data_IF_344442090443
#
_entry.id   IF_344442090443
#
_cell.length_a   1.000
_cell.length_b   1.000
_cell.length_c   1.000
_cell.angle_alpha   90.00
_cell.angle_beta   90.00
_cell.angle_gamma   90.00
#
_symmetry.space_group_name_H-M   'P 1'
#
loop_
_entity.id
_entity.type
_entity.pdbx_description
1 polymer ?
#
# COMPACT_ATOMS: atom_id res chain seq x y z
N UNK A 1 0.46 4.49 -2.30
CA UNK A 1 0.32 5.24 -1.27
C UNK A 1 1.49 5.34 -0.83
N UNK A 2 1.86 6.67 -0.12
CA UNK A 2 3.02 7.17 0.39
C UNK A 2 2.39 8.04 2.01
N UNK A 3 3.27 6.99 2.75
CA UNK A 3 3.45 7.57 4.12
C UNK A 3 4.09 8.18 4.44
N UNK A 4 4.36 9.64 4.53
CA UNK A 4 5.00 10.66 5.26
C UNK A 4 4.83 10.42 6.93
N UNK A 5 5.70 10.02 7.40
CA UNK A 5 6.33 9.44 8.96
C UNK A 5 6.55 11.15 9.25
N UNK A 6 6.01 12.12 10.32
CA UNK A 6 6.14 13.16 10.83
C UNK A 6 7.20 12.51 12.00
N UNK A 7 8.72 12.75 11.74
CA UNK A 7 9.18 12.72 12.94
C UNK A 7 10.02 14.03 13.69
N UNK A 8 9.52 14.07 14.62
CA UNK A 8 10.17 14.15 16.32
C UNK A 8 8.94 13.88 17.36
N UNK A 9 9.55 13.23 18.17
CA UNK A 9 8.74 12.59 19.56
C UNK A 9 8.03 12.08 19.34
N UNK A 10 7.45 11.59 20.66
CA UNK A 10 7.19 9.97 21.22
C UNK A 10 6.18 9.12 20.98
N UNK A 11 4.92 9.67 20.16
CA UNK A 11 3.98 9.64 19.48
C UNK A 11 3.98 9.72 17.66
N UNK A 12 4.63 8.40 17.49
CA UNK A 12 4.83 8.62 16.15
C UNK A 12 3.54 8.51 15.38
N UNK A 13 3.27 9.86 14.45
CA UNK A 13 1.67 9.37 14.19
C UNK A 13 1.95 9.84 12.21
N UNK A 14 1.04 9.37 11.76
CA UNK A 14 0.70 9.48 9.97
C UNK A 14 -0.64 9.77 9.59
N UNK A 15 -0.54 10.40 8.50
CA UNK A 15 -1.85 10.56 8.08
C UNK A 15 -1.92 9.43 7.32
N UNK A 16 -3.40 8.69 7.80
CA UNK A 16 -3.71 7.24 6.53
C UNK A 16 -5.42 7.78 6.19
N UNK A 17 -5.25 6.91 5.07
CA UNK A 17 -6.74 7.01 4.97
C UNK A 17 -7.44 5.43 5.99
N UNK A 18 -8.43 5.53 6.73
CA UNK A 18 -8.55 4.30 7.83
C UNK A 18 -9.59 4.00 6.82
N UNK A 19 -11.14 4.76 6.47
CA UNK A 19 -12.11 5.06 5.52
C UNK A 19 -12.43 5.88 4.28
N UNK A 20 -13.00 5.12 3.41
CA UNK A 20 -12.85 6.14 2.01
C UNK A 20 -13.19 7.27 2.39
N UNK A 21 -12.61 8.08 1.49
CA UNK A 21 -12.55 9.61 1.04
C UNK A 21 -12.31 10.54 2.66
N UNK A 22 -11.57 10.06 3.57
CA UNK A 22 -11.34 10.41 5.21
C UNK A 22 -9.26 10.12 5.08
N UNK A 23 -9.21 11.31 5.80
CA UNK A 23 -7.57 11.41 5.83
C UNK A 23 -7.53 11.29 7.81
N UNK A 24 -6.71 10.42 8.62
CA UNK A 24 -6.93 10.82 9.67
C UNK A 24 -5.51 10.42 10.16
N UNK A 25 -5.46 11.49 11.57
CA UNK A 25 -3.79 11.42 12.13
C UNK A 25 -4.10 9.59 13.11
N UNK A 26 -3.15 9.06 12.26
CA UNK A 26 -3.26 7.79 13.34
C UNK A 26 -1.53 7.27 13.93
N UNK A 27 -1.61 6.95 15.41
CA UNK A 27 -0.67 6.74 16.32
C UNK A 27 -0.24 5.69 16.04
N UNK A 28 1.50 5.20 15.48
CA UNK A 28 1.97 4.57 16.07
C UNK A 28 2.48 4.30 17.21
N UNK A 29 2.09 2.62 17.81
CA UNK A 29 2.87 2.05 19.12
C UNK A 29 4.16 1.87 18.73
N UNK A 30 4.20 0.48 17.92
CA UNK A 30 5.62 0.30 17.63
C UNK A 30 5.77 0.05 15.70
N UNK A 31 6.83 -0.26 15.33
CA UNK A 31 7.28 -0.41 13.75
C UNK A 31 7.98 -0.93 13.70
N UNK A 32 8.16 -2.19 13.13
CA UNK A 32 9.17 -2.91 12.54
C UNK A 32 9.52 -3.35 11.21
N UNK A 33 10.46 -3.93 10.61
CA UNK A 33 11.22 -4.44 9.15
C UNK A 33 10.23 -5.45 9.17
N UNK A 34 9.55 -5.72 8.10
CA UNK A 34 9.18 -7.11 7.19
C UNK A 34 9.64 -7.97 7.28
N UNK A 35 9.65 -8.98 7.18
CA UNK A 35 10.55 -9.90 7.10
C UNK A 35 9.28 -10.72 5.58
N UNK A 36 10.26 -10.90 4.88
CA UNK A 36 9.21 -11.96 3.57
C UNK A 36 9.08 -13.29 4.30
N UNK A 37 7.78 -13.70 4.08
CA UNK A 37 6.95 -15.08 4.23
C UNK A 37 6.69 -14.74 5.38
N UNK A 38 7.18 -14.26 6.33
CA UNK A 38 7.17 -14.30 7.73
C UNK A 38 5.59 -13.69 8.22
N UNK A 39 4.62 -14.29 9.07
CA UNK A 39 3.83 -14.23 9.73
C UNK A 39 3.69 -12.98 10.67
N UNK A 40 3.09 -12.28 10.39
CA UNK A 40 3.16 -10.96 11.94
C UNK A 40 1.69 -11.03 12.27
N UNK A 41 1.18 -12.01 13.27
CA UNK A 41 0.10 -11.68 13.65
C UNK A 41 -0.99 -10.41 14.04
N UNK A 42 -2.15 -9.92 14.15
CA UNK A 42 -2.78 -9.07 14.17
C UNK A 42 -3.40 -9.18 15.05
N UNK A 43 -3.69 -8.33 16.23
CA UNK A 43 -4.09 -8.78 17.59
C UNK A 43 -5.73 -9.27 17.73
N UNK A 44 -6.56 -9.85 18.47
CA UNK A 44 -7.56 -10.55 18.49
C UNK A 44 -8.87 -9.14 19.15
N UNK A 45 -8.42 -8.41 18.66
CA UNK A 45 -9.31 -6.93 19.45
C UNK A 45 -10.35 -6.62 17.89
N UNK A 46 -11.99 -6.74 18.38
CA UNK A 46 -12.63 -6.50 17.27
C UNK A 46 -11.97 -5.34 16.48
N UNK A 47 -11.83 -5.15 15.16
CA UNK A 47 -11.18 -3.86 14.56
C UNK A 47 -11.68 -3.56 13.29
N UNK A 48 -10.72 -3.12 12.75
CA UNK A 48 -11.12 -2.47 10.96
C UNK A 48 -9.80 -2.66 10.38
N UNK A 49 -9.58 -3.59 9.20
CA UNK A 49 -8.39 -3.19 8.60
C UNK A 49 -8.89 -2.86 7.45
N UNK A 50 -7.91 -1.56 7.34
CA UNK A 50 -8.28 -0.50 5.87
C UNK A 50 -7.08 -0.70 5.23
N UNK A 51 -7.45 -1.18 3.66
CA UNK A 51 -6.77 -1.99 2.68
C UNK A 51 -6.23 -0.43 1.47
N UNK A 52 -5.14 -0.01 1.56
CA UNK A 52 -5.22 0.67 0.55
C UNK A 52 -6.11 2.36 0.06
N UNK A 53 -6.84 2.84 1.37
CA UNK A 53 -7.54 3.57 1.60
C UNK A 53 -8.70 3.47 0.49
N UNK A 54 -9.14 2.44 -0.28
CA UNK A 54 -9.98 2.12 -0.52
C UNK A 54 -11.41 0.46 0.01
N UNK A 55 -10.61 -0.20 0.40
CA UNK A 55 -11.04 -1.20 0.96
C UNK A 55 -11.12 -1.41 2.77
N UNK A 56 -11.80 -1.67 3.02
CA UNK A 56 -12.21 -2.08 4.35
C UNK A 56 -12.64 -3.04 4.70
N UNK A 57 -11.86 -4.07 5.48
CA UNK A 57 -12.55 -5.67 5.98
C UNK A 57 -12.58 -5.34 7.46
N UNK A 58 -14.17 -5.41 8.21
CA UNK A 58 -14.16 -5.78 9.28
C UNK A 58 -13.29 -7.09 10.28
N UNK A 59 -13.09 -7.16 11.31
CA UNK A 59 -12.26 -8.05 12.24
C UNK A 59 -13.34 -8.59 13.47
N UNK A 60 -13.73 -9.22 13.52
CA UNK A 60 -14.35 -9.46 14.73
C UNK A 60 -13.08 -10.76 15.67
N UNK A 61 -13.71 -10.97 17.41
CA UNK A 61 -12.57 -11.39 18.06
C UNK A 61 -12.45 -13.06 18.00
N UNK A 62 -13.29 -13.46 17.13
CA UNK A 62 -12.99 -14.85 17.09
C UNK A 62 -12.13 -14.92 15.18
N UNK A 63 -11.90 -13.85 14.95
CA UNK A 63 -10.99 -14.44 13.53
C UNK A 63 -9.90 -14.22 14.02
N UNK A 64 -8.84 -15.16 13.15
CA UNK A 64 -7.19 -14.96 12.97
C UNK A 64 -6.63 -14.71 12.09
N UNK A 65 -6.12 -13.35 12.28
CA UNK A 65 -5.32 -12.31 11.16
C UNK A 65 -4.04 -12.50 11.37
N UNK A 66 -3.51 -12.57 10.40
CA UNK A 66 -1.66 -12.63 9.97
C UNK A 66 -1.75 -11.71 8.61
N UNK A 67 -0.48 -11.06 8.86
CA UNK A 67 0.23 -9.91 7.40
C UNK A 67 1.55 -10.61 7.14
N UNK A 68 1.57 -10.72 5.96
CA UNK A 68 2.87 -11.15 4.96
C UNK A 68 3.24 -10.37 4.40
N UNK A 69 4.50 -10.00 3.75
CA UNK A 69 4.91 -9.21 3.09
C UNK A 69 5.74 -10.69 1.68
N UNK A 70 4.86 -10.57 0.74
CA UNK A 70 5.35 -11.30 -0.37
C UNK A 70 5.99 -10.81 -1.41
N UNK A 71 6.99 -11.29 -2.01
CA UNK A 71 8.03 -10.50 -3.18
C UNK A 71 7.72 -11.26 -4.64
N UNK A 72 6.48 -12.05 -4.51
CA UNK A 72 6.13 -12.53 -6.18
C UNK A 72 5.11 -11.77 -6.08
N UNK A 73 4.70 -10.31 -5.82
CA UNK A 73 3.42 -9.33 -5.89
C UNK A 73 3.17 -9.47 -7.80
N UNK A 74 1.97 -9.46 -7.79
CA UNK A 74 1.06 -9.06 -8.87
C UNK A 74 2.58 -8.35 -10.29
N UNK A 75 2.49 -9.38 -11.79
CA UNK A 75 3.03 -8.69 -12.86
C UNK A 75 2.93 -7.13 -13.00
N UNK A 76 3.96 -6.09 -12.58
CA UNK A 76 3.34 -4.95 -12.75
C UNK A 76 4.71 -3.97 -14.47
N UNK A 77 3.91 -3.62 -15.23
CA UNK A 77 4.81 -3.15 -16.14
C UNK A 77 5.71 -2.33 -16.01
N UNK A 78 6.78 -2.07 -16.92
CA UNK A 78 7.11 -1.09 -16.69
C UNK A 78 7.27 0.13 -17.78
N UNK A 79 6.26 1.05 -17.36
CA UNK A 79 5.88 1.93 -18.63
C UNK A 79 7.00 2.62 -19.70
N UNK A 80 8.22 3.08 -18.96
CA UNK A 80 8.99 3.39 -19.53
C UNK A 80 9.92 2.65 -20.69
N UNK A 81 10.14 1.25 -20.43
CA UNK A 81 10.13 0.59 -21.04
C UNK A 81 9.42 0.14 -22.05
N UNK A 82 8.35 -0.40 -22.19
CA UNK A 82 7.11 -0.73 -22.71
C UNK A 82 7.60 0.21 -23.54
N UNK A 83 7.18 1.92 -23.49
CA UNK A 83 7.25 2.66 -24.28
C UNK A 83 9.15 2.81 -25.14
N UNK A 84 10.01 2.92 -24.43
CA UNK A 84 11.05 2.33 -25.53
C UNK A 84 10.90 1.39 -26.25
N UNK A 85 10.83 0.34 -26.16
CA UNK A 85 10.23 -1.15 -27.21
C UNK A 85 9.49 -0.29 -27.99
N UNK A 86 8.64 0.07 -27.92
CA UNK A 86 7.39 0.62 -28.62
C UNK A 86 8.30 1.26 -29.65
N UNK A 87 9.01 2.33 -29.63
CA UNK A 87 9.82 3.45 -29.85
C UNK A 87 10.55 2.72 -30.84
N UNK A 88 11.11 1.99 -30.77
CA UNK A 88 11.73 1.04 -31.63
C UNK A 88 11.01 0.51 -32.74
N UNK A 89 9.89 0.21 -32.84
CA UNK A 89 8.88 -0.42 -33.17
C UNK A 89 8.31 0.04 -34.41
N UNK A 90 8.74 1.29 -34.80
CA UNK A 90 8.17 2.02 -35.46
C UNK A 90 6.80 2.28 -35.77
N UNK A 91 5.92 2.05 -34.99
CA UNK A 91 4.56 2.10 -34.71
C UNK A 91 3.96 3.66 -34.27
N UNK A 92 5.17 4.64 -34.15
CA UNK A 92 4.51 6.01 -33.32
C UNK A 92 4.31 6.77 -34.72
N UNK A 93 2.83 7.08 -35.42
CA UNK A 93 3.14 7.89 -36.41
C UNK A 93 2.52 9.09 -36.09
N UNK A 94 3.47 10.24 -36.95
CA UNK A 94 3.54 11.85 -36.77
C UNK A 94 1.69 11.47 -37.48
N UNK A 95 1.10 11.83 -35.96
CA UNK A 95 -0.16 12.87 -36.69
C UNK A 95 -0.49 13.24 -35.21
N UNK A 96 -0.23 14.39 -35.48
CA UNK A 96 -0.21 15.62 -34.84
C UNK A 96 -1.29 16.81 -35.12
N UNK A 97 -1.83 16.60 -36.35
CA UNK A 97 -2.63 17.14 -36.92
C UNK A 97 -3.12 18.22 -36.09
N UNK A 98 -2.67 19.81 -35.57
CA UNK A 98 -3.17 20.64 -35.02
C UNK A 98 -4.50 21.44 -36.14
#
# INVERSE_FOLDING_TARGET
MRIELESKNPNLVVNAPVTPGEIFNVGISTHEIMIPDKKYIVGSKSCTIALDGERTIPVNKVDQIAISLRLNGPNVINPFKTLQEYSKSGHFSDQLSL
#
